data_IF_034298291049
#
_entry.id   IF_034298291049
#
_cell.length_a   1.000
_cell.length_b   1.000
_cell.length_c   1.000
_cell.angle_alpha   90.00
_cell.angle_beta   90.00
_cell.angle_gamma   90.00
#
_symmetry.space_group_name_H-M   'P 1'
#
loop_
_entity.id
_entity.type
_entity.pdbx_description
1 polymer ?
#
# COMPACT_ATOMS: atom_id res chain seq x y z
N UNK A 1 -1.41 -36.80 24.21
CA UNK A 1 -1.57 -36.63 23.04
C UNK A 1 -1.87 -34.88 22.67
N UNK A 2 -1.00 -33.98 22.07
CA UNK A 2 -1.13 -32.48 22.27
C UNK A 2 -2.02 -32.55 20.66
N UNK A 3 -3.35 -32.11 21.34
CA UNK A 3 -3.86 -31.47 20.08
C UNK A 3 -3.63 -29.84 19.38
N UNK A 4 -2.52 -30.23 18.19
CA UNK A 4 -2.35 -28.73 17.69
C UNK A 4 -3.87 -27.96 17.10
N UNK A 5 -4.30 -27.23 17.83
CA UNK A 5 -5.67 -26.30 17.63
C UNK A 5 -4.98 -25.70 15.91
N UNK A 6 -5.44 -25.76 15.08
CA UNK A 6 -5.44 -25.00 13.91
C UNK A 6 -5.88 -23.36 14.07
N UNK A 7 -5.06 -23.00 13.57
CA UNK A 7 -5.25 -21.16 13.43
C UNK A 7 -6.86 -20.69 12.83
N UNK A 8 -7.26 -20.03 13.52
CA UNK A 8 -8.36 -19.31 13.96
C UNK A 8 -9.14 -18.68 12.04
N UNK A 9 -10.11 -18.99 11.99
CA UNK A 9 -10.04 -18.39 10.27
C UNK A 9 -10.57 -16.93 9.76
N UNK A 10 -10.35 -15.89 10.97
CA UNK A 10 -9.44 -14.74 10.30
C UNK A 10 -8.24 -14.19 10.40
N UNK A 11 -7.24 -15.45 11.00
CA UNK A 11 -5.90 -15.35 10.60
C UNK A 11 -5.83 -15.38 9.33
N UNK A 12 -6.75 -16.16 8.47
CA UNK A 12 -6.33 -16.35 7.04
C UNK A 12 -6.49 -15.03 6.50
N UNK A 13 -7.86 -14.38 6.36
CA UNK A 13 -7.84 -13.37 5.83
C UNK A 13 -7.04 -12.72 5.81
N UNK A 14 -6.26 -11.68 7.00
CA UNK A 14 -4.95 -10.99 7.35
C UNK A 14 -3.58 -11.12 6.77
N UNK A 15 -3.61 -12.86 6.76
CA UNK A 15 -2.29 -13.64 6.04
C UNK A 15 -2.48 -13.11 4.46
N UNK A 16 -3.53 -13.08 4.31
CA UNK A 16 -3.77 -12.43 2.68
C UNK A 16 -3.38 -11.24 2.31
N UNK A 17 -3.90 -10.24 2.91
CA UNK A 17 -2.87 -8.61 3.12
C UNK A 17 -1.73 -8.60 3.67
N UNK A 18 -1.09 -9.09 4.81
CA UNK A 18 0.23 -9.67 4.85
C UNK A 18 1.05 -10.35 3.78
N UNK A 19 0.45 -11.42 3.17
CA UNK A 19 0.82 -12.14 1.84
C UNK A 19 0.74 -11.21 0.37
N UNK A 20 0.12 -10.00 0.73
CA UNK A 20 -0.04 -9.02 -0.74
C UNK A 20 1.34 -8.04 -0.13
N UNK A 21 1.67 -7.61 0.91
CA UNK A 21 2.55 -6.68 1.56
C UNK A 21 3.94 -8.06 1.18
N UNK A 22 3.82 -8.91 1.79
CA UNK A 22 4.93 -10.29 0.89
C UNK A 22 4.98 -10.92 0.02
N UNK A 23 3.69 -10.57 -0.75
CA UNK A 23 3.33 -11.35 -2.17
C UNK A 23 4.36 -10.37 -3.07
N UNK A 24 4.60 -9.42 -2.73
CA UNK A 24 5.15 -8.37 -3.25
C UNK A 24 6.53 -8.03 -2.61
N UNK A 25 6.48 -8.87 -1.47
CA UNK A 25 8.50 -9.41 -1.17
C UNK A 25 8.82 -10.28 -1.30
N UNK A 26 8.10 -11.23 -1.73
CA UNK A 26 8.32 -12.78 -1.98
C UNK A 26 8.76 -13.18 -3.37
N UNK A 27 7.96 -12.01 -4.76
CA UNK A 27 8.26 -12.37 -5.56
C UNK A 27 9.25 -11.68 -6.49
N UNK A 28 9.97 -10.92 -5.79
CA UNK A 28 11.56 -10.75 -5.61
C UNK A 28 12.53 -11.55 -5.36
N UNK A 29 12.16 -13.12 -5.00
CA UNK A 29 13.46 -13.87 -4.54
C UNK A 29 13.93 -14.97 -5.35
N UNK A 30 13.06 -15.24 -6.47
CA UNK A 30 13.42 -16.42 -7.16
C UNK A 30 13.19 -15.87 -8.69
N UNK A 31 14.57 -15.84 -8.78
CA UNK A 31 15.08 -15.74 -10.48
C UNK A 31 16.26 -16.92 -10.37
N UNK A 32 15.67 -18.09 -10.60
CA UNK A 32 16.47 -18.93 -11.15
C UNK A 32 15.79 -19.71 -12.39
N UNK A 33 16.66 -19.79 -13.44
CA UNK A 33 16.21 -20.04 -14.84
C UNK A 33 16.03 -21.48 -14.90
N UNK A 34 14.72 -22.01 -15.16
CA UNK A 34 13.92 -24.17 -15.46
C UNK A 34 13.81 -23.56 -17.24
N UNK A 35 14.63 -23.91 -17.52
CA UNK A 35 14.04 -24.18 -19.05
C UNK A 35 13.59 -26.00 -19.39
N UNK A 36 12.60 -25.79 -20.12
CA UNK A 36 12.05 -27.53 -20.30
C UNK A 36 10.19 -27.17 -20.15
N UNK A 37 9.77 -27.81 -21.31
CA UNK A 37 8.41 -27.77 -21.53
C UNK A 37 7.96 -29.11 -20.59
N UNK A 38 6.62 -28.61 -19.69
CA UNK A 38 5.29 -29.58 -19.34
C UNK A 38 4.28 -29.03 -19.10
N UNK A 39 3.15 -29.83 -19.15
CA UNK A 39 1.93 -29.34 -18.68
C UNK A 39 1.27 -29.59 -17.66
N UNK A 40 -0.07 -29.08 -16.94
CA UNK A 40 -0.96 -29.34 -16.38
C UNK A 40 -1.51 -27.97 -16.06
N UNK A 41 -2.58 -27.44 -16.64
CA UNK A 41 -3.87 -26.90 -16.04
C UNK A 41 -4.60 -28.46 -15.51
N UNK A 42 -4.54 -28.15 -14.29
CA UNK A 42 -5.54 -29.29 -13.10
C UNK A 42 -5.67 -28.88 -11.96
N UNK A 43 -6.35 -27.87 -11.77
CA UNK A 43 -6.25 -27.49 -10.33
C UNK A 43 -8.07 -27.48 -9.95
N UNK A 44 -8.67 -28.28 -9.83
CA UNK A 44 -9.97 -28.62 -9.55
C UNK A 44 -10.34 -28.91 -7.86
N UNK A 45 -9.40 -29.26 -6.92
CA UNK A 45 -9.51 -29.45 -5.75
C UNK A 45 -9.30 -28.43 -4.78
N UNK A 46 -8.42 -27.68 -4.72
CA UNK A 46 -7.57 -26.98 -4.39
C UNK A 46 -8.54 -25.41 -4.23
N UNK A 47 -9.03 -25.10 -5.19
CA UNK A 47 -10.38 -23.87 -5.28
C UNK A 47 -11.44 -24.37 -5.10
N UNK A 48 -11.85 -25.63 -4.82
CA UNK A 48 -13.34 -25.98 -4.57
C UNK A 48 -13.49 -25.72 -2.97
N UNK A 49 -12.53 -26.67 -2.25
CA UNK A 49 -12.30 -26.21 -0.81
C UNK A 49 -11.81 -24.73 -0.05
N UNK A 50 -11.48 -23.85 -1.04
CA UNK A 50 -11.42 -22.15 -0.69
C UNK A 50 -12.95 -21.58 -0.55
N UNK A 51 -13.90 -22.69 -1.38
CA UNK A 51 -15.34 -22.26 -1.65
C UNK A 51 -16.41 -22.48 -0.98
N UNK A 52 -16.44 -23.56 -0.38
CA UNK A 52 -17.56 -24.58 0.03
C UNK A 52 -17.42 -24.54 1.48
N UNK A 53 -18.77 -23.40 2.08
CA UNK A 53 -19.31 -22.48 3.56
C UNK A 53 -20.40 -23.18 4.09
N UNK A 54 -19.74 -23.20 5.17
CA UNK A 54 -21.28 -23.57 6.28
C UNK A 54 -21.92 -22.04 6.70
N UNK A 55 -23.22 -21.95 7.17
CA UNK A 55 -24.19 -20.72 7.33
C UNK A 55 -23.40 -20.16 8.58
N UNK A 56 -23.58 -18.58 9.08
CA UNK A 56 -23.42 -17.47 9.50
C UNK A 56 -22.74 -16.58 8.69
N UNK A 57 -23.55 -15.27 9.23
CA UNK A 57 -23.70 -13.70 8.46
C UNK A 57 -22.40 -13.62 9.06
N UNK A 58 -21.24 -13.15 7.76
CA UNK A 58 -19.91 -12.53 8.10
C UNK A 58 -20.33 -10.88 7.88
N UNK A 59 -19.37 -10.81 8.40
CA UNK A 59 -18.86 -8.91 8.24
C UNK A 59 -18.80 -8.75 6.75
N UNK A 60 -19.43 -7.69 6.23
CA UNK A 60 -19.19 -7.82 4.50
C UNK A 60 -17.83 -7.31 4.27
N UNK A 61 -17.52 -8.14 3.36
CA UNK A 61 -16.16 -7.97 2.86
C UNK A 61 -15.63 -6.01 2.20
N UNK A 62 -16.88 -5.54 1.73
CA UNK A 62 -16.72 -3.93 1.43
C UNK A 62 -18.06 -3.76 2.63
N UNK A 63 -17.57 -2.33 3.18
CA UNK A 63 -18.47 -1.62 3.74
C UNK A 63 -20.00 -1.39 2.00
N UNK A 64 -21.07 -1.42 3.27
CA UNK A 64 -21.70 -0.03 2.26
C UNK A 64 -21.44 1.15 1.70
N UNK A 65 -21.66 0.91 0.85
CA UNK A 65 -21.33 2.68 0.10
C UNK A 65 -22.00 4.04 0.55
N UNK A 66 -21.30 4.31 1.78
CA UNK A 66 -21.93 5.57 2.39
C UNK A 66 -21.57 6.64 1.56
N UNK A 67 -22.15 6.95 0.43
CA UNK A 67 -21.96 8.41 -0.04
C UNK A 67 -22.53 9.27 0.66
N UNK A 68 -22.51 9.37 1.99
CA UNK A 68 -22.73 10.61 2.79
C UNK A 68 -20.88 11.14 3.07
N UNK A 69 -19.84 10.04 2.75
CA UNK A 69 -18.35 10.95 3.20
C UNK A 69 -18.28 10.54 5.34
N UNK A 70 -17.41 11.37 5.45
CA UNK A 70 -17.16 11.71 6.93
C UNK A 70 -17.78 12.80 7.60
N UNK A 71 -18.89 12.13 8.39
CA UNK A 71 -19.77 13.19 9.11
C UNK A 71 -18.82 13.20 10.78
N UNK A 72 -18.75 14.70 10.54
CA UNK A 72 -17.81 14.99 11.86
C UNK A 72 -18.83 15.14 12.76
N UNK A 73 -20.43 15.78 12.51
CA UNK A 73 -21.16 16.11 13.95
C UNK A 73 -21.62 14.83 14.55
N UNK A 74 -21.49 13.79 14.36
CA UNK A 74 -21.93 12.61 15.49
C UNK A 74 -20.55 12.01 15.63
N UNK A 75 -19.19 12.49 15.79
CA UNK A 75 -18.31 11.94 16.17
C UNK A 75 -17.94 12.14 17.31
N UNK A 76 -17.14 11.19 17.69
CA UNK A 76 -16.95 11.30 19.45
C UNK A 76 -16.14 10.32 19.76
N UNK A 77 -15.79 10.26 21.29
CA UNK A 77 -14.81 9.52 21.65
C UNK A 77 -15.01 8.09 21.42
N UNK A 78 -16.85 7.48 21.87
CA UNK A 78 -17.22 6.37 21.77
C UNK A 78 -17.27 5.82 20.46
N UNK A 79 -17.67 6.65 19.63
CA UNK A 79 -17.44 6.19 18.45
C UNK A 79 -15.96 5.69 17.79
N UNK A 80 -15.14 6.68 17.96
CA UNK A 80 -13.49 5.87 17.85
C UNK A 80 -13.09 4.66 18.77
N UNK A 81 -13.84 4.47 20.24
CA UNK A 81 -13.61 3.43 20.71
C UNK A 81 -14.12 1.98 20.07
N UNK A 82 -15.42 2.11 19.97
CA UNK A 82 -16.34 1.43 18.45
C UNK A 82 -15.48 0.31 17.79
N UNK A 83 -14.90 1.53 16.91
CA UNK A 83 -14.04 1.65 15.76
C UNK A 83 -12.88 0.60 15.95
N UNK A 84 -12.00 1.05 16.92
CA UNK A 84 -10.87 0.58 17.69
C UNK A 84 -10.80 -0.87 17.92
N UNK A 85 -12.20 -1.08 18.64
CA UNK A 85 -12.56 -2.37 19.31
C UNK A 85 -13.11 -3.41 18.04
N UNK A 86 -13.71 -3.20 16.84
CA UNK A 86 -14.41 -3.71 15.83
C UNK A 86 -12.74 -4.31 15.22
N UNK A 87 -11.89 -3.57 14.90
CA UNK A 87 -10.56 -3.71 14.24
C UNK A 87 -9.16 -4.18 14.87
N UNK A 88 -9.06 -4.98 16.46
CA UNK A 88 -7.92 -5.04 17.26
C UNK A 88 -6.81 -5.77 16.20
N UNK A 89 -7.98 -6.75 15.72
CA UNK A 89 -6.54 -7.52 14.60
C UNK A 89 -5.77 -7.36 13.68
N UNK A 90 -6.36 -6.38 12.52
CA UNK A 90 -6.02 -5.49 11.95
C UNK A 90 -5.33 -4.52 12.52
N UNK A 91 -5.12 -3.99 13.34
CA UNK A 91 -4.56 -2.91 14.11
C UNK A 91 -3.01 -3.52 14.77
N UNK A 92 -3.20 -4.71 15.04
CA UNK A 92 -1.94 -5.46 15.82
C UNK A 92 -1.11 -5.74 14.88
N UNK A 93 -1.92 -6.50 13.70
CA UNK A 93 -1.22 -7.06 12.66
C UNK A 93 -0.69 -6.02 11.70
N UNK A 94 -1.03 -4.87 11.46
CA UNK A 94 -0.22 -3.72 10.72
C UNK A 94 0.86 -2.97 11.89
N UNK A 95 0.74 -3.17 12.44
CA UNK A 95 1.73 -2.50 13.71
C UNK A 95 2.46 -3.96 13.88
N UNK A 96 2.30 -4.94 14.30
CA UNK A 96 3.35 -6.25 13.89
C UNK A 96 4.36 -6.16 12.65
N UNK A 97 3.70 -6.02 11.38
CA UNK A 97 4.12 -6.35 10.06
C UNK A 97 4.92 -5.04 10.34
N UNK A 98 5.12 -3.59 10.40
CA UNK A 98 5.88 -2.58 10.55
C UNK A 98 7.01 -3.07 11.62
N UNK A 99 6.65 -2.83 12.92
CA UNK A 99 7.62 -3.32 13.93
C UNK A 99 8.57 -4.95 13.08
N UNK A 100 8.25 -5.80 12.30
CA UNK A 100 9.19 -6.89 11.71
C UNK A 100 9.82 -5.96 10.63
N UNK A 101 9.59 -5.12 9.88
CA UNK A 101 10.56 -3.87 8.92
C UNK A 101 11.80 -3.43 10.03
N UNK A 102 10.64 -2.99 11.07
CA UNK A 102 11.91 -2.05 11.57
C UNK A 102 13.08 -2.14 12.57
N UNK A 103 12.67 -3.62 12.77
CA UNK A 103 13.68 -4.31 13.56
C UNK A 103 14.53 -5.19 12.71
N UNK A 104 14.59 -5.55 11.55
CA UNK A 104 14.87 -6.53 10.52
C UNK A 104 15.61 -5.84 9.06
N UNK A 105 15.12 -4.70 8.91
CA UNK A 105 15.55 -4.06 8.10
C UNK A 105 16.53 -2.48 8.39
N UNK A 106 15.34 -1.51 9.29
CA UNK A 106 15.57 -0.21 9.40
C UNK A 106 16.55 -0.69 11.03
N UNK A 107 16.69 -1.58 11.58
CA UNK A 107 17.76 -1.88 12.47
C UNK A 107 17.16 -1.07 13.87
N UNK A 108 15.62 -1.00 13.83
CA UNK A 108 15.87 -0.20 15.65
C UNK A 108 16.53 -1.06 16.52
N UNK A 109 16.69 0.27 17.40
CA UNK A 109 17.64 -0.93 18.82
C UNK A 109 19.13 -0.53 18.46
N UNK A 110 19.49 -0.42 17.27
CA UNK A 110 20.54 0.13 17.30
C UNK A 110 22.26 1.17 17.58
N UNK A 111 21.14 2.01 18.18
CA UNK A 111 22.03 3.38 18.77
C UNK A 111 20.88 3.99 19.89
N UNK A 112 20.92 4.87 20.79
CA UNK A 112 20.29 5.81 21.71
C UNK A 112 19.73 6.70 21.25
N UNK A 113 18.30 7.12 21.97
CA UNK A 113 17.70 8.02 21.13
C UNK A 113 18.03 9.15 20.46
N UNK A 114 17.59 9.58 19.46
CA UNK A 114 18.51 10.96 18.78
C UNK A 114 17.42 11.79 17.94
N UNK A 115 18.02 12.68 17.45
CA UNK A 115 16.97 13.54 16.46
C UNK A 115 17.81 14.04 14.92
N UNK A 116 17.39 13.66 14.44
CA UNK A 116 17.64 13.83 12.81
C UNK A 116 17.24 15.20 11.92
N UNK A 117 18.02 15.83 11.65
CA UNK A 117 17.71 16.94 10.29
C UNK A 117 17.86 16.34 9.28
N UNK A 118 17.12 14.97 8.70
CA UNK A 118 17.18 14.59 6.97
C UNK A 118 16.80 15.60 6.02
N UNK A 119 15.86 16.34 5.94
CA UNK A 119 15.10 17.48 5.05
C UNK A 119 14.37 16.49 4.55
N UNK A 120 13.41 17.52 3.24
CA UNK A 120 12.75 17.11 2.75
C UNK A 120 13.42 16.53 0.99
N UNK A 121 13.26 17.24 -0.25
CA UNK A 121 13.43 16.62 -1.11
C UNK A 121 14.23 17.35 -1.78
N UNK A 122 15.52 17.80 -1.09
CA UNK A 122 16.23 18.56 -1.14
C UNK A 122 17.67 17.66 -1.52
N UNK A 123 18.70 18.19 -2.63
CA UNK A 123 19.89 17.88 -3.51
C UNK A 123 20.95 17.03 -2.48
N UNK A 124 20.69 17.70 -1.05
CA UNK A 124 21.77 17.14 0.32
C UNK A 124 20.94 16.69 1.24
N UNK A 125 19.70 15.88 1.08
CA UNK A 125 19.23 15.11 1.67
C UNK A 125 19.81 13.47 1.76
N UNK A 126 19.53 12.86 2.40
CA UNK A 126 19.98 11.15 2.47
C UNK A 126 19.34 10.36 1.26
N UNK A 127 17.71 10.86 1.17
CA UNK A 127 16.77 9.89 0.11
C UNK A 127 16.49 10.54 -0.78
N UNK A 128 16.81 11.89 -0.70
CA UNK A 128 16.05 13.09 -2.15
C UNK A 128 14.74 12.87 -1.52
N UNK A 129 14.19 12.70 -0.70
CA UNK A 129 12.42 12.80 -0.05
C UNK A 129 11.76 11.38 -0.76
N UNK A 130 12.87 10.33 -1.18
CA UNK A 130 11.66 9.14 -1.07
C UNK A 130 11.20 8.25 0.11
N UNK A 131 12.14 8.68 1.50
CA UNK A 131 11.77 8.79 2.70
C UNK A 131 10.28 9.10 3.20
N UNK A 132 10.52 9.75 2.88
CA UNK A 132 8.85 11.09 3.47
C UNK A 132 7.68 10.92 1.93
N UNK A 133 7.90 10.41 1.04
CA UNK A 133 7.13 9.58 0.08
C UNK A 133 6.25 8.33 0.48
N UNK A 134 7.31 7.68 0.94
CA UNK A 134 7.32 6.26 1.92
C UNK A 134 6.29 6.34 3.02
N UNK A 135 6.64 7.39 3.83
CA UNK A 135 5.82 7.71 5.20
C UNK A 135 4.58 7.87 4.78
N UNK A 136 4.24 9.13 3.94
CA UNK A 136 3.19 9.56 3.51
C UNK A 136 2.48 8.24 2.89
N UNK A 137 2.74 7.56 1.92
CA UNK A 137 2.44 5.89 1.43
C UNK A 137 1.76 5.11 2.20
N UNK A 138 2.66 4.63 3.00
CA UNK A 138 1.89 4.13 4.12
C UNK A 138 1.31 4.46 5.20
N UNK A 139 0.97 5.44 5.58
CA UNK A 139 0.25 6.59 6.36
C UNK A 139 -1.17 6.13 5.37
N UNK A 140 -1.82 6.93 3.94
CA UNK A 140 -2.24 6.62 3.13
C UNK A 140 -3.12 5.06 3.04
N UNK A 141 -2.45 4.48 2.77
CA UNK A 141 -2.77 2.94 2.56
C UNK A 141 -3.22 2.38 3.90
N UNK A 142 -2.52 2.14 5.04
CA UNK A 142 -3.02 2.17 6.63
C UNK A 142 -3.94 2.90 6.81
N UNK A 143 -4.43 4.27 6.52
CA UNK A 143 -5.77 4.89 6.93
C UNK A 143 -6.92 4.31 5.82
N UNK A 144 -6.77 4.22 4.74
CA UNK A 144 -7.51 3.40 3.92
C UNK A 144 -8.20 2.05 3.88
N UNK A 145 -6.75 1.33 4.53
CA UNK A 145 -7.48 -0.56 4.94
C UNK A 145 -7.91 -0.26 6.26
N UNK A 146 -7.47 0.94 7.06
CA UNK A 146 -8.18 0.46 8.57
C UNK A 146 -9.80 1.21 8.55
N UNK A 147 -9.99 2.20 7.90
CA UNK A 147 -11.52 2.90 7.98
C UNK A 147 -12.17 1.75 6.99
N UNK A 148 -11.88 1.17 5.99
CA UNK A 148 -12.99 0.35 5.07
C UNK A 148 -13.01 -0.94 6.14
N UNK A 149 -12.83 -1.34 7.05
CA UNK A 149 -12.44 -2.66 8.36
C UNK A 149 -12.90 -2.06 9.27
N UNK A 150 -12.89 -1.02 9.77
CA UNK A 150 -13.68 -0.23 10.86
C UNK A 150 -14.97 -0.02 10.14
N UNK A 151 -15.17 0.58 9.11
CA UNK A 151 -16.51 0.69 8.39
C UNK A 151 -17.33 -0.97 8.22
N UNK A 152 -16.76 -1.94 7.89
CA UNK A 152 -16.92 -3.11 7.80
C UNK A 152 -17.40 -3.80 9.17
N UNK A 153 -16.64 -4.22 10.37
CA UNK A 153 -16.94 -4.18 11.11
C UNK A 153 -17.63 -3.70 12.20
N UNK A 154 -18.01 -2.33 12.00
CA UNK A 154 -18.87 -1.46 12.82
C UNK A 154 -20.62 -1.26 11.93
N UNK A 155 -20.93 -2.21 10.79
CA UNK A 155 -22.05 -2.17 10.18
C UNK A 155 -22.02 -0.94 9.53
N UNK A 156 -20.98 -0.16 8.88
CA UNK A 156 -21.15 1.46 8.52
C UNK A 156 -20.67 2.29 9.63
N UNK A 157 -20.70 2.49 10.80
CA UNK A 157 -20.68 3.21 11.58
C UNK A 157 -19.58 4.67 11.02
N UNK A 158 -20.64 5.81 11.09
CA UNK A 158 -19.91 7.22 10.87
C UNK A 158 -18.24 7.12 11.22
N UNK A 159 -17.78 8.09 10.61
CA UNK A 159 -16.01 8.57 11.20
C UNK A 159 -15.05 7.52 10.93
N UNK A 160 -15.69 6.13 10.51
CA UNK A 160 -14.59 5.08 10.72
C UNK A 160 -12.70 5.90 9.81
N UNK A 161 -13.29 6.45 8.81
CA UNK A 161 -12.04 7.16 7.99
C UNK A 161 -11.32 8.17 9.13
N UNK A 162 -11.88 9.06 10.08
CA UNK A 162 -11.20 9.71 11.17
C UNK A 162 -10.67 8.94 12.37
N UNK A 163 -11.15 7.80 12.60
CA UNK A 163 -10.72 6.88 13.88
C UNK A 163 -9.34 6.08 12.99
N UNK A 164 -9.52 5.67 11.81
CA UNK A 164 -8.75 4.80 10.89
C UNK A 164 -7.23 5.88 10.73
N UNK A 165 -7.44 7.52 10.73
CA UNK A 165 -5.97 8.49 10.51
C UNK A 165 -5.69 8.45 11.54
N UNK A 166 -6.55 8.68 12.80
CA UNK A 166 -5.72 8.80 14.49
C UNK A 166 -5.37 7.86 14.80
N UNK A 167 -5.35 6.74 14.15
CA UNK A 167 -4.54 5.11 14.47
C UNK A 167 -3.15 4.87 13.58
N UNK A 168 -3.80 5.41 12.40
CA UNK A 168 -2.41 5.15 11.50
C UNK A 168 -1.40 6.21 12.06
N UNK A 169 -2.22 6.99 11.91
CA UNK A 169 -0.93 8.48 12.47
C UNK A 169 -0.35 8.16 13.66
N UNK A 170 -0.79 7.73 14.94
CA UNK A 170 -0.46 7.30 15.96
C UNK A 170 0.89 6.06 15.47
N UNK A 171 0.32 5.02 14.75
CA UNK A 171 1.45 3.75 14.47
C UNK A 171 2.66 4.35 13.65
N UNK A 172 2.39 4.95 12.78
CA UNK A 172 3.76 5.84 12.17
C UNK A 172 4.53 7.21 13.06
N UNK A 173 3.74 7.90 13.94
CA UNK A 173 4.10 8.26 15.16
C UNK A 173 5.31 7.14 15.85
N UNK A 174 4.96 5.90 16.06
CA UNK A 174 5.56 4.66 16.59
C UNK A 174 7.06 4.07 15.71
N UNK A 175 7.00 4.54 14.10
CA UNK A 175 7.80 4.51 13.13
C UNK A 175 9.12 5.54 13.75
N UNK A 176 8.82 6.91 13.68
CA UNK A 176 9.63 8.08 13.81
C UNK A 176 9.92 7.84 15.17
N UNK A 177 9.50 7.08 15.85
CA UNK A 177 10.43 6.91 17.74
C UNK A 177 10.94 5.81 17.60
N UNK A 178 10.89 4.83 16.14
CA UNK A 178 11.58 3.56 16.29
C UNK A 178 13.56 4.18 15.64
N UNK A 179 12.93 4.90 14.64
CA UNK A 179 14.05 5.81 13.33
C UNK A 179 14.77 6.64 14.51
N UNK A 180 14.43 6.97 15.72
CA UNK A 180 15.28 7.52 16.79
C UNK A 180 16.02 6.87 17.63
N UNK A 181 16.14 5.25 17.70
CA UNK A 181 17.58 4.11 18.23
C UNK A 181 18.09 3.64 17.23
N UNK A 182 17.98 4.17 15.85
CA UNK A 182 18.90 3.57 15.03
C UNK A 182 20.06 4.06 15.18
N UNK A 183 21.48 4.01 13.98
CA UNK A 183 22.34 4.72 13.71
C UNK A 183 22.52 5.75 12.64
N UNK A 184 21.58 5.50 11.37
CA UNK A 184 21.60 6.16 10.56
C UNK A 184 20.41 6.76 9.97
N UNK A 185 19.17 6.33 10.51
CA UNK A 185 18.42 7.61 10.78
C UNK A 185 17.95 8.28 12.42
N UNK A 186 16.70 8.91 12.47
CA UNK A 186 16.69 9.64 13.54
C UNK A 186 15.48 10.31 13.47
N UNK A 187 15.01 10.63 15.02
CA UNK A 187 13.57 11.33 15.12
C UNK A 187 13.86 12.57 14.47
N UNK A 188 12.55 12.72 13.19
CA UNK A 188 12.70 13.65 12.03
C UNK A 188 11.46 14.37 12.52
N UNK A 189 10.76 15.33 11.77
CA UNK A 189 9.70 16.19 11.28
C UNK A 189 8.82 15.35 10.21
N UNK A 190 9.21 14.29 10.24
CA UNK A 190 8.45 13.30 9.36
C UNK A 190 7.17 12.97 9.07
N UNK A 191 6.82 13.57 10.60
CA UNK A 191 5.29 14.07 10.72
C UNK A 191 4.84 14.71 10.06
N UNK A 192 5.21 15.26 9.54
CA UNK A 192 4.30 16.47 8.48
C UNK A 192 4.35 15.33 6.82
N UNK A 193 5.04 14.55 6.96
CA UNK A 193 4.62 13.67 5.55
C UNK A 193 3.62 12.59 5.67
N UNK A 194 3.46 11.63 6.92
CA UNK A 194 3.10 11.24 7.79
C UNK A 194 1.52 11.47 7.56
N UNK A 195 1.31 13.12 7.89
CA UNK A 195 0.19 13.76 8.25
C UNK A 195 -0.36 14.19 6.56
N UNK A 196 0.03 14.52 5.55
CA UNK A 196 -0.12 14.46 4.56
C UNK A 196 -0.54 12.97 3.45
N UNK A 197 0.23 12.25 4.27
CA UNK A 197 -0.72 10.65 3.89
C UNK A 197 -2.43 10.35 4.22
N UNK A 198 -2.12 10.60 5.68
CA UNK A 198 -3.78 10.80 6.42
C UNK A 198 -4.11 11.59 5.94
N UNK A 199 -4.22 13.20 5.62
CA UNK A 199 -4.96 13.94 5.26
C UNK A 199 -5.41 13.66 3.75
N UNK A 200 -4.77 12.88 3.31
CA UNK A 200 -4.99 12.40 1.10
C UNK A 200 -6.37 11.71 1.81
N UNK A 201 -6.01 10.82 2.78
CA UNK A 201 -7.08 9.53 3.04
C UNK A 201 -7.90 9.94 3.28
N UNK A 202 -7.85 10.71 4.31
CA UNK A 202 -9.35 11.40 4.74
C UNK A 202 -10.30 12.45 3.56
N UNK A 203 -9.34 13.15 2.92
CA UNK A 203 -10.36 13.58 2.05
C UNK A 203 -10.61 12.83 1.23
N UNK A 204 -10.07 11.83 0.74
CA UNK A 204 -10.59 10.69 -0.24
C UNK A 204 -12.15 10.44 0.44
N UNK A 205 -11.77 10.16 1.71
CA UNK A 205 -12.96 9.62 2.77
C UNK A 205 -14.33 10.43 2.74
N UNK A 206 -13.74 11.67 2.90
CA UNK A 206 -14.76 12.68 2.49
C UNK A 206 -15.31 13.09 1.45
N UNK A 207 -14.64 12.96 -0.04
CA UNK A 207 -15.03 13.11 -1.08
C UNK A 207 -15.18 11.80 -1.68
N UNK A 208 -16.07 11.02 -1.74
CA UNK A 208 -15.75 9.67 -2.56
C UNK A 208 -15.65 10.00 -3.88
N UNK A 209 -16.05 10.94 -4.53
CA UNK A 209 -15.74 11.33 -5.83
C UNK A 209 -13.84 11.15 -6.01
N UNK A 210 -13.34 11.48 -5.24
CA UNK A 210 -11.81 11.63 -5.19
C UNK A 210 -11.33 10.28 -5.27
N UNK A 211 -12.06 9.17 -4.58
CA UNK A 211 -10.95 8.02 -4.33
C UNK A 211 -11.72 7.24 -5.63
N UNK A 212 -12.50 7.77 -6.74
CA UNK A 212 -12.76 7.31 -7.88
C UNK A 212 -12.03 8.03 -8.79
N UNK A 213 -11.37 9.02 -9.07
CA UNK A 213 -10.78 9.96 -9.77
C UNK A 213 -8.94 9.55 -9.37
N UNK A 214 -8.73 9.27 -8.48
CA UNK A 214 -7.36 9.47 -7.96
C UNK A 214 -6.92 8.04 -7.63
N UNK A 215 -5.19 7.88 -7.45
CA UNK A 215 -4.99 7.01 -6.47
C UNK A 215 -3.29 7.64 -6.47
N UNK A 216 -2.82 6.95 -5.26
CA UNK A 216 -1.32 7.20 -4.46
C UNK A 216 -1.12 5.89 -4.53
N UNK A 217 -0.10 5.37 -5.38
CA UNK A 217 0.51 4.30 -6.03
C UNK A 217 2.04 4.21 -5.77
N UNK A 218 2.97 3.15 -5.28
CA UNK A 218 4.31 2.46 -5.04
C UNK A 218 4.88 1.66 -6.51
N UNK A 219 5.44 1.87 -7.07
CA UNK A 219 6.39 0.72 -7.98
C UNK A 219 7.12 0.83 -7.53
N UNK A 220 7.80 -0.88 -7.69
CA UNK A 220 9.40 -1.22 -7.14
C UNK A 220 9.46 -1.46 -9.13
N UNK A 221 10.85 -0.66 -9.45
CA UNK A 221 11.30 -0.83 -10.51
C UNK A 221 12.00 -2.35 -10.75
N UNK A 222 12.14 -3.42 -11.58
CA UNK A 222 12.46 -4.38 -11.88
C UNK A 222 12.59 -4.15 -13.58
N UNK A 223 14.21 -4.55 -13.62
CA UNK A 223 14.11 -4.27 -14.92
C UNK A 223 15.94 -3.77 -15.23
N UNK A 224 16.58 -4.07 -15.77
CA UNK A 224 17.96 -3.79 -16.22
C UNK A 224 18.92 -3.35 -15.21
N UNK A 225 18.83 -1.79 -15.44
CA UNK A 225 19.03 -0.81 -14.51
C UNK A 225 19.32 -1.42 -13.15
N UNK A 226 18.16 -2.37 -12.67
CA UNK A 226 18.37 -2.59 -10.92
C UNK A 226 19.66 -3.67 -11.13
N UNK A 227 20.07 -4.21 -12.55
CA UNK A 227 21.10 -5.46 -11.85
C UNK A 227 22.29 -4.50 -12.22
N UNK A 228 22.80 -3.54 -12.51
CA UNK A 228 23.62 -2.72 -12.57
C UNK A 228 24.15 -1.91 -11.41
N UNK A 229 22.71 -1.63 -10.71
CA UNK A 229 22.43 -0.69 -9.93
C UNK A 229 22.94 -1.90 -8.38
N UNK A 230 23.43 -1.52 -7.53
CA UNK A 230 23.32 -2.50 -5.94
C UNK A 230 22.61 -2.35 -5.48
N UNK A 231 21.58 -3.49 -5.04
CA UNK A 231 20.55 -3.08 -3.87
C UNK A 231 20.85 -2.38 -2.78
N UNK A 232 20.74 -0.78 -2.92
CA UNK A 232 21.45 -0.45 -1.36
C UNK A 232 20.27 0.59 -1.21
N UNK A 233 20.14 0.57 0.49
CA UNK A 233 18.71 0.86 1.42
C UNK A 233 17.43 0.31 1.78
N UNK A 234 17.09 0.17 2.13
CA UNK A 234 16.01 -0.58 2.13
C UNK A 234 16.54 -2.39 2.41
N UNK A 235 15.64 -3.39 3.19
CA UNK A 235 16.28 -4.40 3.52
C UNK A 235 15.77 -5.48 2.97
N UNK A 236 15.56 -6.82 3.97
CA UNK A 236 14.98 -8.31 3.06
C UNK A 236 13.58 -7.87 2.96
N UNK A 237 12.79 -7.00 3.34
CA UNK A 237 11.25 -7.10 3.02
C UNK A 237 10.77 -6.10 2.28
N UNK A 238 11.38 -4.67 2.81
CA UNK A 238 11.23 -3.88 1.21
C UNK A 238 11.78 -3.57 0.73
N UNK A 239 11.41 -3.38 -0.80
CA UNK A 239 12.26 -2.64 -1.68
C UNK A 239 13.24 -1.44 -1.45
N UNK A 240 14.47 -1.53 -2.02
CA UNK A 240 15.53 -0.31 -1.68
C UNK A 240 14.78 0.86 -2.47
N UNK A 241 14.67 2.19 -1.81
CA UNK A 241 14.04 3.28 -1.67
C UNK A 241 14.49 3.43 -3.53
N UNK A 242 15.63 3.52 -3.89
CA UNK A 242 16.15 3.54 -5.42
C UNK A 242 15.66 3.04 -6.50
N UNK A 243 15.10 1.85 -5.79
CA UNK A 243 14.12 0.93 -6.88
C UNK A 243 12.66 1.46 -6.81
N UNK A 244 12.41 2.35 -5.66
CA UNK A 244 10.76 2.69 -5.36
C UNK A 244 10.89 3.70 -6.51
N UNK A 245 9.36 4.07 -6.84
CA UNK A 245 8.69 4.89 -7.56
C UNK A 245 7.47 5.42 -7.09
N UNK A 246 6.93 6.58 -6.58
CA UNK A 246 5.94 6.79 -6.17
C UNK A 246 5.61 7.45 -7.30
N UNK A 247 4.11 7.05 -7.00
CA UNK A 247 3.07 7.54 -8.26
C UNK A 247 1.49 8.34 -8.01
N UNK A 248 1.37 9.54 -8.72
CA UNK A 248 -0.24 9.86 -8.17
C UNK A 248 -0.93 9.64 -9.65
N UNK A 249 -1.69 8.84 -9.90
CA UNK A 249 -2.66 8.06 -11.01
C UNK A 249 -4.02 9.02 -10.89
N UNK A 250 -4.36 9.81 -12.01
CA UNK A 250 -5.66 10.20 -12.38
C UNK A 250 -5.99 9.08 -13.67
N UNK A 251 -7.32 8.68 -12.65
CA UNK A 251 -8.33 7.38 -13.53
C UNK A 251 -9.20 8.33 -14.44
N UNK A 252 -9.20 7.67 -15.41
CA UNK A 252 -10.62 8.29 -16.71
C UNK A 252 -11.72 7.42 -15.89
N UNK A 253 -11.81 6.62 -15.59
CA UNK A 253 -13.51 5.65 -15.12
C UNK A 253 -13.62 6.77 -13.87
N UNK A 254 -13.11 7.43 -13.02
CA UNK A 254 -13.68 8.49 -12.11
C UNK A 254 -14.54 9.88 -13.00
N UNK A 255 -14.23 10.06 -13.91
CA UNK A 255 -15.16 11.25 -14.49
C UNK A 255 -16.27 10.18 -15.36
N UNK A 256 -17.25 10.75 -15.18
CA UNK A 256 -18.74 10.50 -15.84
C UNK A 256 -19.07 10.82 -17.56
N UNK A 257 -17.94 11.84 -17.96
CA UNK A 257 -18.09 11.88 -19.43
C UNK A 257 -16.88 10.71 -20.22
N UNK A 258 -16.05 9.80 -19.35
CA UNK A 258 -15.23 9.07 -19.84
C UNK A 258 -15.57 7.68 -19.58
N UNK A 259 -16.61 7.30 -18.60
CA UNK A 259 -16.82 6.20 -18.03
C UNK A 259 -17.24 5.12 -19.59
N UNK A 260 -18.23 6.21 -20.55
CA UNK A 260 -18.82 5.36 -22.16
C UNK A 260 -18.16 5.14 -22.62
N UNK A 261 -16.43 5.28 -22.62
CA UNK A 261 -15.61 5.59 -23.75
C UNK A 261 -14.34 4.83 -23.33
N UNK A 262 -13.62 4.27 -24.08
CA UNK A 262 -12.44 3.47 -24.11
C UNK A 262 -11.39 4.29 -23.09
N UNK A 263 -11.49 5.76 -22.77
CA UNK A 263 -10.67 6.26 -21.85
C UNK A 263 -11.11 6.08 -20.22
N UNK A 264 -11.92 5.29 -20.04
CA UNK A 264 -12.15 4.73 -18.71
C UNK A 264 -10.99 4.20 -18.01
N UNK A 265 -10.25 3.13 -18.88
CA UNK A 265 -9.24 2.54 -18.56
C UNK A 265 -7.95 3.52 -18.65
N UNK A 266 -7.85 4.52 -18.92
CA UNK A 266 -6.47 5.20 -19.13
C UNK A 266 -6.30 5.71 -17.92
N UNK A 267 -5.41 5.92 -17.37
CA UNK A 267 -4.65 7.56 -16.39
C UNK A 267 -3.91 8.17 -16.52
N UNK A 268 -4.35 9.09 -16.34
CA UNK A 268 -2.86 10.23 -16.18
C UNK A 268 -1.97 9.84 -14.85
N UNK A 269 -0.75 9.75 -15.04
CA UNK A 269 -0.21 9.39 -14.37
C UNK A 269 1.45 10.25 -13.78
N UNK A 270 1.57 11.19 -12.89
CA UNK A 270 2.44 11.48 -12.25
C UNK A 270 3.70 10.65 -11.13
N UNK A 271 4.34 10.47 -11.42
CA UNK A 271 5.65 10.10 -10.73
C UNK A 271 6.81 10.72 -10.01
N UNK A 272 7.67 10.20 -9.62
CA UNK A 272 8.95 10.70 -8.83
C UNK A 272 9.97 9.74 -8.02
N UNK A 273 11.08 9.69 -8.60
CA UNK A 273 12.02 8.65 -8.27
C UNK A 273 13.07 9.12 -7.41
N UNK A 274 14.17 8.67 -7.11
CA UNK A 274 15.61 9.35 -7.23
C UNK A 274 16.90 8.54 -6.84
N UNK A 275 17.90 8.69 -7.63
CA UNK A 275 19.05 7.80 -7.63
C UNK A 275 20.58 8.51 -7.01
N UNK A 276 21.37 7.94 -6.70
CA UNK A 276 22.40 8.79 -6.41
C UNK A 276 22.41 9.11 -4.85
N UNK A 277 21.51 8.92 -4.19
CA UNK A 277 21.21 9.48 -2.97
C UNK A 277 22.15 8.74 -1.59
N UNK A 278 22.09 7.48 -1.85
CA UNK A 278 22.50 6.39 -1.42
C UNK A 278 24.09 6.57 -1.09
N UNK A 279 24.54 6.24 0.10
CA UNK A 279 25.89 6.52 0.39
C UNK A 279 26.75 5.41 -0.66
N UNK A 280 26.12 4.21 -0.94
CA UNK A 280 27.40 3.25 -1.65
C UNK A 280 27.49 3.70 -3.21
N UNK A 281 25.55 3.96 -3.14
CA UNK A 281 25.76 4.82 -5.15
C UNK A 281 26.65 5.82 -5.02
N UNK A 282 26.86 6.81 -4.02
CA UNK A 282 27.57 7.98 -3.99
C UNK A 282 28.88 6.96 -4.37
N UNK A 283 29.49 6.34 -3.52
CA UNK A 283 30.68 5.42 -3.89
C UNK A 283 31.07 4.83 -5.35
N UNK A 284 30.07 4.64 -5.89
CA UNK A 284 29.98 4.08 -7.45
C UNK A 284 30.05 5.55 -8.36
N UNK A 285 30.35 6.80 -7.49
CA UNK A 285 30.08 7.97 -9.08
C UNK A 285 28.89 8.13 -8.98
N UNK A 286 28.07 7.61 -9.12
CA UNK A 286 26.49 8.01 -9.61
C UNK A 286 25.84 8.97 -8.33
N UNK A 287 25.91 10.17 -9.65
CA UNK A 287 25.44 11.67 -8.70
C UNK A 287 24.05 11.72 -8.65
N UNK A 288 23.24 12.58 -6.96
CA UNK A 288 22.32 12.60 -6.56
C UNK A 288 20.84 13.08 -8.07
N UNK A 289 20.03 12.58 -8.56
CA UNK A 289 19.18 12.54 -9.17
C UNK A 289 17.92 12.62 -8.38
N UNK A 290 16.75 13.40 -8.81
CA UNK A 290 15.62 13.42 -8.89
C UNK A 290 14.65 13.35 -10.18
N UNK A 291 14.49 12.59 -10.40
CA UNK A 291 13.30 12.24 -11.73
C UNK A 291 11.60 12.66 -11.40
N UNK A 292 11.56 13.32 -12.19
CA UNK A 292 9.88 13.64 -12.17
C UNK A 292 9.15 13.04 -13.49
N UNK A 293 8.35 12.40 -13.24
CA UNK A 293 7.49 11.45 -14.87
C UNK A 293 6.15 12.31 -14.81
N UNK A 294 5.73 12.39 -15.98
CA UNK A 294 4.54 11.96 -16.52
C UNK A 294 4.43 11.13 -17.69
N UNK A 295 3.14 10.69 -17.36
CA UNK A 295 3.00 9.07 -18.13
C UNK A 295 1.62 8.92 -18.54
N UNK A 296 1.37 7.72 -19.06
CA UNK A 296 -0.25 7.42 -19.64
C UNK A 296 0.06 5.75 -18.98
N UNK A 297 -1.03 5.78 -18.73
CA UNK A 297 -1.23 4.33 -17.92
C UNK A 297 -2.23 3.56 -18.04
N UNK A 298 -2.59 1.52 -18.08
CA UNK A 298 -3.56 1.51 -17.72
C UNK A 298 -4.25 1.14 -16.27
N UNK A 299 -5.70 1.70 -16.25
CA UNK A 299 -6.60 1.08 -15.08
C UNK A 299 -6.99 -0.31 -14.99
N UNK A 300 -5.90 -0.97 -14.01
CA UNK A 300 -6.19 -2.25 -14.03
C UNK A 300 -7.62 -2.43 -13.30
N UNK A 301 -7.72 -2.05 -12.33
CA UNK A 301 -8.84 -1.47 -11.15
C UNK A 301 -10.25 -1.91 -12.35
N UNK A 302 -10.19 -0.61 -13.15
CA UNK A 302 -11.24 -1.10 -14.01
C UNK A 302 -11.48 -1.56 -15.23
N UNK A 303 -10.15 -2.52 -15.42
CA UNK A 303 -9.51 -3.60 -16.75
C UNK A 303 -10.66 -4.49 -16.36
N UNK A 304 -9.91 -5.06 -15.02
CA UNK A 304 -10.11 -6.30 -14.64
C UNK A 304 -11.78 -6.27 -13.80
N UNK A 305 -11.74 -5.36 -13.03
CA UNK A 305 -13.15 -5.39 -11.99
C UNK A 305 -14.18 -4.39 -12.43
N UNK A 306 -14.01 -3.20 -13.38
CA UNK A 306 -15.25 -2.04 -13.65
C UNK A 306 -16.18 -3.25 -14.87
N UNK A 307 -17.28 -2.88 -14.89
CA UNK A 307 -18.42 -3.52 -15.48
C UNK A 307 -18.24 -3.04 -16.83
N UNK A 308 -18.16 -3.90 -18.10
CA UNK A 308 -18.20 -3.72 -19.84
C UNK A 308 -18.02 -4.48 -20.29
N UNK A 309 -17.90 -4.78 -21.59
CA UNK A 309 -17.54 -5.46 -22.59
C UNK A 309 -16.32 -6.57 -22.61
N UNK A 310 -15.59 -6.33 -21.87
CA UNK A 310 -14.31 -7.05 -21.69
C UNK A 310 -14.53 -8.34 -20.61
N UNK A 311 -14.40 -9.10 -20.28
CA UNK A 311 -14.08 -10.40 -19.57
C UNK A 311 -13.39 -9.30 -18.30
N UNK A 312 -14.57 -9.50 -17.44
CA UNK A 312 -14.14 -8.94 -15.79
C UNK A 312 -14.48 -9.92 -14.74
N UNK A 313 -13.45 -9.63 -13.14
CA UNK A 313 -13.98 -10.87 -12.66
C UNK A 313 -15.13 -9.62 -11.71
N UNK A 314 -15.66 -8.69 -11.99
CA UNK A 314 -17.14 -8.38 -11.47
C UNK A 314 -17.75 -9.40 -10.88
N UNK A 315 -18.32 -10.14 -11.22
CA UNK A 315 -19.29 -11.88 -10.77
C UNK A 315 -18.34 -12.28 -9.93
N UNK A 316 -17.03 -12.11 -9.63
CA UNK A 316 -16.17 -12.71 -8.40
C UNK A 316 -15.79 -11.76 -7.32
N UNK A 317 -16.41 -10.05 -7.42
CA UNK A 317 -15.99 -8.93 -6.50
C UNK A 317 -15.87 -9.49 -5.42
N UNK A 318 -17.04 -10.08 -4.53
CA UNK A 318 -17.48 -10.94 -3.41
C UNK A 318 -16.12 -11.61 -2.61
N UNK A 319 -15.21 -12.02 -3.58
CA UNK A 319 -14.44 -13.38 -3.09
C UNK A 319 -13.33 -12.46 -2.03
N UNK A 320 -12.59 -13.13 -1.25
CA UNK A 320 -11.53 -12.51 -0.71
C UNK A 320 -10.34 -12.62 -1.41
N UNK A 321 -9.93 -13.14 -2.54
CA UNK A 321 -8.79 -13.12 -3.59
C UNK A 321 -9.24 -11.89 -4.33
N UNK A 322 -10.15 -11.87 -5.06
CA UNK A 322 -10.42 -10.85 -5.94
C UNK A 322 -10.28 -9.40 -5.10
N UNK A 323 -10.98 -9.46 -3.91
CA UNK A 323 -11.07 -7.95 -2.70
C UNK A 323 -9.08 -7.79 -2.78
N UNK A 324 -8.46 -8.83 -2.29
CA UNK A 324 -7.48 -8.37 -2.54
C UNK A 324 -6.40 -7.95 -3.50
N UNK A 325 -6.71 -8.50 -4.43
CA UNK A 325 -6.03 -7.55 -5.75
C UNK A 325 -6.65 -6.64 -6.53
N UNK A 326 -7.73 -6.21 -6.16
CA UNK A 326 -8.28 -4.99 -6.36
C UNK A 326 -7.84 -4.35 -5.14
N UNK A 327 -7.60 -3.77 -4.69
CA UNK A 327 -6.71 -3.65 -3.09
C UNK A 327 -5.42 -3.22 -3.56
N UNK A 328 -4.87 -4.31 -3.77
CA UNK A 328 -3.21 -4.42 -4.40
C UNK A 328 -3.16 -3.39 -5.52
N UNK A 329 -3.96 -3.21 -6.34
CA UNK A 329 -3.84 -2.93 -7.78
C UNK A 329 -4.00 -1.18 -7.37
N UNK A 330 -5.13 -0.83 -6.57
CA UNK A 330 -5.18 0.43 -5.71
C UNK A 330 -4.03 1.18 -5.27
N UNK A 331 -3.06 0.31 -4.84
CA UNK A 331 -2.00 1.35 -4.24
C UNK A 331 -0.57 0.63 -4.91
N UNK A 332 -0.54 -0.55 -5.23
CA UNK A 332 1.25 -1.03 -6.53
C UNK A 332 0.39 -0.57 -8.00
N UNK A 333 1.39 -0.18 -8.50
CA UNK A 333 1.52 0.33 -10.29
C UNK A 333 2.23 -1.15 -10.32
N UNK A 334 1.63 -1.88 -11.11
CA UNK A 334 2.11 -3.03 -11.56
C UNK A 334 2.84 -3.02 -13.06
N UNK A 335 4.28 -3.05 -12.64
CA UNK A 335 5.05 -2.82 -14.07
C UNK A 335 4.87 -2.69 -15.83
N UNK A 336 5.40 -2.55 -16.15
CA UNK A 336 5.24 -2.50 -17.61
C UNK A 336 3.41 -1.69 -18.10
N UNK A 337 2.88 -1.46 -17.29
CA UNK A 337 1.69 -1.15 -17.27
C UNK A 337 1.35 0.56 -17.43
N UNK A 338 2.42 0.99 -17.76
CA UNK A 338 2.41 2.47 -17.55
C UNK A 338 3.68 3.22 -18.82
N UNK A 339 3.85 3.79 -19.68
CA UNK A 339 4.53 4.55 -20.05
C UNK A 339 4.27 5.75 -19.74
N UNK A 340 6.45 6.36 -19.48
CA UNK A 340 6.36 7.44 -18.55
C UNK A 340 7.56 8.57 -19.34
N UNK A 341 7.45 9.79 -19.91
CA UNK A 341 8.39 10.65 -20.13
C UNK A 341 8.90 11.35 -18.83
N UNK A 342 10.04 11.55 -18.59
CA UNK A 342 11.35 11.67 -17.64
C UNK A 342 11.48 13.37 -17.83
N UNK A 343 11.51 13.91 -16.73
CA UNK A 343 11.82 15.42 -16.80
C UNK A 343 13.12 15.19 -15.85
N UNK A 344 14.34 15.97 -16.31
CA UNK A 344 15.66 15.84 -15.54
C UNK A 344 15.19 16.97 -14.86
#
# INVERSE_FOLDING_TARGET
MRHLRSPSRHARIVASVAAAWVAFASASAHGQEVRGPTPYLSTSAFLRDLTARKPGAKPALRPPNDGRGVDFSRYGPSRFVDHVRATPLEIGLAAAAIGVVGVTDWKWGGARFHWAKEGFFGKNTHNGGMDKLGHAWTSYVLTEMLAERMAANTDGLSGAHLSAAIVAFGIMAGVETGDAYTRRYGFSRGSVADGAGVALALLRGAFPKLREVMDYRVTAKFGDDANSIPKVGGGRTVPAYNRQRYILAIKGSGFEGLKATPLRYAELQFAYDTRGFHSVERKLGIKPQRNFYVGVGLNLSELLFGEGPVPNFAPARDTELVWAVEHALRYVQVPYTAAYARRR
#
